data_IF_106444779216
#
_entry.id   IF_106444779216
#
_cell.length_a   1.000
_cell.length_b   1.000
_cell.length_c   1.000
_cell.angle_alpha   90.00
_cell.angle_beta   90.00
_cell.angle_gamma   90.00
#
_symmetry.space_group_name_H-M   'P 1'
#
loop_
_entity.id
_entity.type
_entity.pdbx_description
1 polymer ?
#
# COMPACT_ATOMS: atom_id res chain seq x y z
N UNK A 1 -17.65 -55.23 10.04
CA UNK A 1 -18.16 -55.92 8.81
C UNK A 1 -18.46 -57.60 9.49
N UNK A 2 -19.28 -57.67 10.46
CA UNK A 2 -19.45 -59.29 10.70
C UNK A 2 -21.15 -59.47 10.43
N UNK A 3 -22.38 -58.82 10.24
CA UNK A 3 -23.27 -58.35 10.01
C UNK A 3 -23.68 -58.92 8.85
N UNK A 4 -23.01 -58.60 7.74
CA UNK A 4 -23.35 -59.60 6.31
C UNK A 4 -22.54 -60.60 5.89
N UNK A 5 -21.76 -60.94 6.79
CA UNK A 5 -21.18 -62.79 6.64
C UNK A 5 -22.02 -63.83 6.08
N UNK A 6 -23.15 -63.72 7.18
CA UNK A 6 -24.06 -65.00 7.07
C UNK A 6 -25.15 -64.55 6.16
N UNK A 7 -25.58 -63.58 5.77
CA UNK A 7 -26.55 -63.47 4.29
C UNK A 7 -25.83 -63.63 3.12
N UNK A 8 -24.29 -63.47 2.94
CA UNK A 8 -23.63 -63.83 1.55
C UNK A 8 -23.47 -65.12 1.74
N UNK A 9 -23.51 -66.14 3.15
CA UNK A 9 -23.67 -67.95 2.91
C UNK A 9 -24.42 -68.23 2.34
N UNK A 10 -26.15 -67.85 2.80
CA UNK A 10 -27.51 -68.22 2.18
C UNK A 10 -27.92 -67.95 0.98
N UNK A 11 -26.70 -66.64 0.24
CA UNK A 11 -27.22 -66.40 -1.24
C UNK A 11 -26.45 -67.29 -2.30
N UNK A 12 -25.47 -67.76 -1.60
CA UNK A 12 -24.62 -68.62 -2.65
C UNK A 12 -25.54 -69.94 -3.26
N UNK A 13 -26.03 -70.29 -1.80
CA UNK A 13 -26.50 -72.00 -1.74
C UNK A 13 -27.76 -71.62 -3.24
N UNK A 14 -28.14 -71.02 -3.34
CA UNK A 14 -28.93 -70.99 -4.43
C UNK A 14 -29.36 -70.37 -5.78
N UNK A 15 -28.16 -70.30 -6.36
CA UNK A 15 -27.83 -70.40 -7.83
C UNK A 15 -28.64 -68.83 -8.38
N UNK A 16 -29.07 -67.40 -7.66
CA UNK A 16 -29.15 -66.69 -7.85
C UNK A 16 -28.52 -65.37 -8.14
N UNK A 17 -27.30 -65.25 -9.13
CA UNK A 17 -26.51 -64.80 -9.46
C UNK A 17 -26.60 -63.07 -9.76
N UNK A 18 -28.43 -62.73 -10.25
CA UNK A 18 -28.87 -61.32 -10.12
C UNK A 18 -28.68 -60.80 -8.35
N UNK A 19 -29.28 -61.62 -7.62
CA UNK A 19 -29.22 -60.81 -6.50
C UNK A 19 -27.91 -60.83 -5.13
N UNK A 20 -26.85 -61.92 -5.75
CA UNK A 20 -25.48 -61.32 -4.86
C UNK A 20 -25.17 -59.88 -5.51
N UNK A 21 -25.24 -59.73 -7.47
CA UNK A 21 -24.49 -58.52 -7.80
C UNK A 21 -25.46 -57.05 -7.57
N UNK A 22 -26.60 -57.54 -7.59
CA UNK A 22 -27.27 -56.33 -6.58
C UNK A 22 -26.53 -55.71 -5.06
N UNK A 23 -26.56 -56.97 -4.48
CA UNK A 23 -26.30 -56.40 -2.91
C UNK A 23 -24.59 -56.01 -3.52
N UNK A 24 -23.50 -56.28 -4.18
CA UNK A 24 -22.14 -55.83 -4.33
C UNK A 24 -22.50 -54.55 -5.12
N UNK A 25 -23.49 -54.36 -6.10
CA UNK A 25 -23.47 -52.38 -6.81
C UNK A 25 -23.90 -51.68 -5.45
N UNK A 26 -24.72 -52.62 -4.45
CA UNK A 26 -25.32 -51.35 -3.26
C UNK A 26 -24.13 -51.13 -2.39
N UNK A 27 -23.30 -52.20 -2.09
CA UNK A 27 -21.81 -51.88 -1.11
C UNK A 27 -21.02 -51.13 -1.96
N UNK A 28 -20.80 -51.10 -3.24
CA UNK A 28 -20.23 -50.11 -3.93
C UNK A 28 -20.67 -48.61 -3.98
N UNK A 29 -21.85 -48.70 -4.33
CA UNK A 29 -22.46 -47.61 -4.19
C UNK A 29 -22.52 -46.62 -2.39
N UNK A 30 -22.65 -47.40 -1.93
CA UNK A 30 -22.57 -46.88 -0.09
C UNK A 30 -21.22 -46.37 -0.06
N UNK A 31 -19.82 -47.66 -0.27
CA UNK A 31 -18.59 -47.35 -0.35
C UNK A 31 -18.22 -45.63 -0.77
N UNK A 32 -18.97 -45.76 -2.21
CA UNK A 32 -18.29 -44.08 -2.78
C UNK A 32 -19.29 -42.67 -2.18
N UNK A 33 -20.15 -43.28 -1.65
CA UNK A 33 -21.03 -42.07 -1.28
C UNK A 33 -20.67 -41.72 0.25
N UNK A 34 -19.54 -42.71 1.20
CA UNK A 34 -18.81 -42.53 2.22
C UNK A 34 -17.58 -42.29 1.52
N UNK A 35 -17.10 -41.85 0.52
CA UNK A 35 -15.84 -41.32 0.43
C UNK A 35 -16.00 -40.17 -0.14
N UNK A 36 -17.13 -39.76 -0.89
CA UNK A 36 -17.56 -38.57 -1.78
C UNK A 36 -18.02 -37.58 -0.23
N UNK A 37 -18.72 -37.90 0.61
CA UNK A 37 -18.97 -37.16 1.68
C UNK A 37 -17.52 -36.75 2.08
N UNK A 38 -16.88 -37.29 2.48
CA UNK A 38 -15.49 -37.83 3.19
C UNK A 38 -15.09 -36.36 2.59
N UNK A 39 -14.63 -36.64 1.24
CA UNK A 39 -13.71 -35.62 0.49
C UNK A 39 -14.50 -34.15 0.63
N UNK A 40 -15.76 -34.08 0.64
CA UNK A 40 -16.31 -32.95 0.78
C UNK A 40 -16.47 -32.15 2.21
N UNK A 41 -16.34 -33.09 3.09
CA UNK A 41 -15.63 -32.04 4.60
C UNK A 41 -14.77 -31.90 4.43
N UNK A 42 -14.13 -32.65 4.03
CA UNK A 42 -12.56 -32.25 4.10
C UNK A 42 -12.50 -30.79 3.35
N UNK A 43 -12.61 -30.46 2.30
CA UNK A 43 -12.45 -29.71 1.58
C UNK A 43 -13.28 -28.47 1.82
N UNK A 44 -14.38 -28.59 2.68
CA UNK A 44 -15.18 -27.32 3.18
C UNK A 44 -14.16 -27.22 4.47
N UNK A 45 -13.56 -27.71 5.31
CA UNK A 45 -12.80 -27.89 6.52
C UNK A 45 -11.44 -26.60 5.80
N UNK A 46 -10.85 -27.49 4.31
CA UNK A 46 -10.06 -26.25 4.19
C UNK A 46 -10.62 -25.07 3.80
N UNK A 47 -11.61 -24.93 1.93
CA UNK A 47 -12.09 -23.57 1.87
C UNK A 47 -12.48 -22.84 3.33
N UNK A 48 -12.79 -22.97 4.75
CA UNK A 48 -13.15 -22.03 5.73
C UNK A 48 -11.65 -21.91 6.28
N UNK A 49 -10.54 -22.63 6.70
CA UNK A 49 -8.89 -22.12 6.74
C UNK A 49 -8.75 -20.97 5.94
N UNK A 50 -8.77 -21.30 4.60
CA UNK A 50 -8.46 -20.14 3.90
C UNK A 50 -9.10 -19.32 3.83
N UNK A 51 -10.47 -18.96 3.76
CA UNK A 51 -11.67 -17.77 4.36
C UNK A 51 -10.92 -17.20 4.94
N UNK A 52 -10.81 -17.80 7.02
CA UNK A 52 -10.01 -17.59 7.97
C UNK A 52 -8.66 -16.84 7.53
N UNK A 53 -7.66 -17.19 6.67
CA UNK A 53 -6.55 -16.13 6.27
C UNK A 53 -6.72 -15.56 5.47
N UNK A 54 -7.36 -15.15 4.77
CA UNK A 54 -7.84 -14.29 4.25
C UNK A 54 -8.31 -13.03 4.57
N UNK A 55 -9.51 -13.12 5.82
CA UNK A 55 -9.73 -11.87 6.72
C UNK A 55 -8.83 -11.66 7.25
N UNK A 56 -8.07 -12.45 8.02
CA UNK A 56 -6.63 -11.90 8.72
C UNK A 56 -5.94 -11.24 7.68
N UNK A 57 -5.50 -11.12 7.04
CA UNK A 57 -4.65 -10.68 5.88
C UNK A 57 -5.65 -9.07 5.57
N UNK A 58 -6.89 -9.70 5.31
CA UNK A 58 -8.00 -8.26 5.40
C UNK A 58 -7.60 -7.05 6.35
N UNK A 59 -7.42 -7.76 7.63
CA UNK A 59 -7.44 -6.72 8.82
C UNK A 59 -6.12 -6.39 8.80
N UNK A 60 -4.73 -6.82 8.40
CA UNK A 60 -4.17 -6.36 8.56
C UNK A 60 -3.34 -5.22 7.38
N UNK A 61 -4.03 -5.60 6.37
CA UNK A 61 -3.90 -4.31 5.20
C UNK A 61 -4.86 -2.94 5.37
N UNK A 62 -5.97 -3.10 6.30
CA UNK A 62 -6.98 -2.18 6.42
C UNK A 62 -6.19 -1.57 7.78
N UNK A 63 -5.51 -2.40 8.59
CA UNK A 63 -4.37 -1.76 9.69
C UNK A 63 -3.12 -0.91 8.68
N UNK A 64 -2.86 -1.66 8.23
CA UNK A 64 -1.65 -0.87 6.77
C UNK A 64 -2.10 0.40 6.25
N UNK A 65 -2.97 0.26 5.66
CA UNK A 65 -3.60 1.13 5.05
C UNK A 65 -4.21 2.53 6.05
N UNK A 66 -4.28 2.72 7.03
CA UNK A 66 -5.19 2.93 8.17
C UNK A 66 -3.85 3.79 9.02
N UNK A 67 -2.56 3.13 8.95
CA UNK A 67 -1.37 3.48 9.00
C UNK A 67 -0.76 5.25 7.82
N UNK A 68 -0.69 4.15 6.93
CA UNK A 68 -0.16 5.59 6.07
C UNK A 68 -1.05 6.57 5.35
N UNK A 69 -2.55 6.38 5.77
CA UNK A 69 -3.37 7.74 5.60
C UNK A 69 -2.93 8.60 6.52
N UNK A 70 -2.71 8.56 7.80
CA UNK A 70 -2.11 9.26 9.09
C UNK A 70 -0.50 9.75 8.66
N UNK A 71 0.44 9.01 7.94
CA UNK A 71 1.36 9.45 7.63
C UNK A 71 1.12 10.42 6.19
N UNK A 72 0.04 10.19 5.60
CA UNK A 72 0.07 11.28 4.04
C UNK A 72 -0.79 12.59 4.62
N UNK A 73 -1.37 12.25 6.13
CA UNK A 73 -1.69 13.69 6.45
C UNK A 73 -1.17 14.54 7.12
N UNK A 74 0.33 13.57 8.07
CA UNK A 74 0.94 14.61 8.02
C UNK A 74 2.12 15.21 7.37
N UNK A 75 2.26 14.69 6.04
CA UNK A 75 2.92 15.00 5.48
C UNK A 75 2.49 16.44 4.43
N UNK A 76 0.80 16.22 4.01
CA UNK A 76 0.00 17.18 3.38
C UNK A 76 -0.36 18.63 4.27
N UNK A 77 -0.41 18.09 6.06
CA UNK A 77 0.01 19.18 7.11
C UNK A 77 1.10 20.01 6.54
N UNK A 78 2.62 19.70 6.71
CA UNK A 78 3.49 19.77 6.36
C UNK A 78 3.60 21.25 5.13
N UNK A 79 3.36 20.26 4.41
CA UNK A 79 3.05 21.15 2.88
C UNK A 79 2.21 22.12 3.10
N UNK A 80 1.16 21.96 3.59
CA UNK A 80 -0.12 23.24 3.97
C UNK A 80 0.77 24.35 4.85
N UNK A 81 1.37 23.96 5.50
CA UNK A 81 2.36 24.97 6.66
C UNK A 81 3.19 26.13 6.17
N UNK A 82 3.91 25.44 5.08
CA UNK A 82 4.64 25.77 4.01
C UNK A 82 4.44 26.55 2.64
N UNK A 83 3.36 26.38 2.29
CA UNK A 83 2.95 26.19 0.98
C UNK A 83 2.62 27.88 1.06
N UNK A 84 2.29 29.14 1.62
CA UNK A 84 2.70 30.35 1.84
C UNK A 84 4.25 31.25 1.73
N UNK A 85 4.71 29.85 2.28
CA UNK A 85 5.97 30.69 2.07
C UNK A 85 6.86 30.58 0.31
N UNK A 86 6.67 29.64 -0.42
CA UNK A 86 6.63 28.99 -1.79
C UNK A 86 5.92 30.08 -2.04
N UNK A 87 4.29 30.42 -2.43
CA UNK A 87 4.06 31.61 -2.67
C UNK A 87 4.11 32.77 -2.61
N UNK A 88 4.81 33.00 -1.67
CA UNK A 88 5.40 34.43 -1.13
C UNK A 88 6.98 34.66 -1.82
N UNK A 89 7.58 33.95 -2.18
CA UNK A 89 8.81 33.85 -2.57
C UNK A 89 8.32 33.91 -4.48
N UNK A 90 7.34 33.08 -4.99
CA UNK A 90 7.18 33.01 -6.10
C UNK A 90 6.74 34.34 -6.69
N UNK A 91 5.53 34.90 -5.74
CA UNK A 91 4.98 36.11 -6.12
C UNK A 91 5.43 37.49 -5.75
N UNK A 92 7.14 37.36 -5.67
CA UNK A 92 8.11 38.46 -5.41
C UNK A 92 7.84 39.54 -3.84
N UNK A 93 6.85 38.76 -3.58
CA UNK A 93 6.64 39.65 -2.58
C UNK A 93 7.39 39.46 -0.78
N UNK A 94 8.54 38.81 -0.53
CA UNK A 94 9.11 38.21 0.10
C UNK A 94 9.85 39.50 0.36
N UNK A 95 10.38 40.02 1.96
CA UNK A 95 11.03 40.94 2.18
C UNK A 95 11.97 40.49 3.06
N UNK A 96 13.69 41.16 2.27
CA UNK A 96 14.71 40.48 3.26
C UNK A 96 15.19 40.49 4.43
N UNK A 97 13.64 41.44 5.77
CA UNK A 97 13.57 41.17 6.94
C UNK A 97 12.85 40.05 7.09
N UNK A 98 12.40 38.97 6.46
CA UNK A 98 11.48 37.67 6.69
C UNK A 98 12.42 37.01 6.94
N UNK A 99 13.24 36.78 5.70
CA UNK A 99 14.48 35.81 5.66
C UNK A 99 14.87 35.77 7.37
N UNK A 100 15.36 36.93 7.86
CA UNK A 100 16.07 37.41 8.86
C UNK A 100 15.46 36.29 10.24
N UNK A 101 14.26 36.52 10.35
CA UNK A 101 13.06 36.37 11.59
C UNK A 101 12.29 35.01 11.11
N UNK A 102 12.12 34.73 10.13
CA UNK A 102 11.46 33.33 9.57
C UNK A 102 12.68 31.91 9.02
N UNK A 103 13.27 31.27 9.80
CA UNK A 103 14.44 30.49 8.90
C UNK A 103 13.88 29.51 8.39
N UNK A 104 12.73 29.19 8.20
CA UNK A 104 12.30 28.22 7.43
C UNK A 104 12.25 28.35 5.97
N UNK A 105 12.37 29.59 5.75
CA UNK A 105 12.40 30.52 4.25
C UNK A 105 13.76 29.81 3.67
N UNK A 106 14.75 29.63 4.91
CA UNK A 106 16.18 29.21 4.19
C UNK A 106 16.10 27.53 3.76
N UNK A 107 15.40 26.59 4.49
CA UNK A 107 15.11 25.47 4.42
C UNK A 107 14.78 24.53 2.86
N UNK A 108 13.53 25.63 2.57
CA UNK A 108 12.37 25.48 1.86
C UNK A 108 13.18 24.47 0.25
N UNK A 109 14.67 24.56 0.34
CA UNK A 109 15.11 23.94 -1.07
C UNK A 109 15.97 22.79 -0.36
N UNK A 110 16.15 22.36 0.52
CA UNK A 110 17.30 21.85 0.97
C UNK A 110 16.67 20.23 2.24
N UNK A 111 15.50 20.26 2.61
CA UNK A 111 14.98 19.53 3.16
C UNK A 111 13.34 19.08 2.99
N UNK A 112 12.90 17.69 3.31
CA UNK A 112 11.45 17.56 2.57
C UNK A 112 10.93 16.33 3.66
N UNK A 113 9.84 16.29 3.89
CA UNK A 113 9.25 15.03 4.88
C UNK A 113 9.85 13.66 3.98
N UNK A 114 10.02 12.87 4.40
CA UNK A 114 9.97 11.52 3.36
C UNK A 114 8.71 10.66 4.06
N UNK A 115 8.38 9.66 3.00
CA UNK A 115 7.26 8.36 3.12
C UNK A 115 7.56 7.95 3.06
N UNK A 116 7.00 6.60 3.58
CA UNK A 116 6.91 4.95 3.95
C UNK A 116 5.38 4.79 3.29
N UNK A 117 5.47 3.45 3.26
CA UNK A 117 4.33 2.47 2.98
C UNK A 117 4.00 1.39 3.36
N UNK A 118 3.47 0.52 4.15
CA UNK A 118 3.47 -0.89 4.96
C UNK A 118 2.60 -1.23 4.31
N UNK A 119 3.35 -2.95 3.32
CA UNK A 119 3.44 -3.96 2.78
C UNK A 119 3.59 -5.30 3.23
N UNK A 120 2.96 -5.35 4.48
CA UNK A 120 2.72 -6.69 5.47
C UNK A 120 1.80 -7.21 4.51
N UNK A 121 0.57 -6.13 4.52
CA UNK A 121 -0.82 -6.86 3.58
C UNK A 121 -0.76 -7.65 2.26
N UNK A 122 -0.41 -6.55 2.03
CA UNK A 122 -0.25 -6.54 0.73
C UNK A 122 1.01 -8.05 0.63
N UNK A 123 2.08 -7.90 1.53
CA UNK A 123 3.19 -8.88 0.88
C UNK A 123 2.55 -9.96 0.98
N UNK A 124 1.28 -10.44 2.34
CA UNK A 124 1.19 -11.42 2.80
C UNK A 124 -0.44 -11.41 1.24
N UNK A 125 -0.88 -11.33 0.62
CA UNK A 125 -2.11 -11.22 -0.03
C UNK A 125 -1.22 -11.99 -1.18
N UNK A 126 -0.36 -10.99 -1.83
CA UNK A 126 0.44 -11.69 -3.13
C UNK A 126 0.84 -12.92 -2.85
N UNK A 127 1.44 -13.36 -1.76
CA UNK A 127 1.95 -14.80 -1.53
C UNK A 127 0.47 -16.07 -1.27
N UNK A 128 -0.32 -15.48 -1.53
CA UNK A 128 -1.97 -15.81 -1.01
C UNK A 128 -2.29 -16.43 -2.81
N UNK A 129 -3.18 -17.66 -2.78
CA UNK A 129 -3.59 -18.48 -3.82
C UNK A 129 -4.85 -17.72 -4.14
N UNK A 130 -4.90 -16.54 -4.71
CA UNK A 130 -6.49 -16.14 -5.03
C UNK A 130 -7.07 -17.08 -6.52
N UNK A 131 -6.44 -17.51 -6.95
CA UNK A 131 -6.88 -18.37 -8.27
C UNK A 131 -8.34 -18.79 -8.11
N UNK A 132 -8.20 -19.22 -7.04
CA UNK A 132 -9.34 -19.98 -6.71
C UNK A 132 -10.27 -19.67 -6.03
N UNK A 133 -10.50 -17.61 -5.87
CA UNK A 133 -11.51 -17.15 -4.96
C UNK A 133 -12.17 -16.35 -6.52
N UNK A 134 -13.75 -16.39 -6.75
CA UNK A 134 -14.48 -15.61 -7.56
C UNK A 134 -14.39 -13.76 -7.05
N UNK A 135 -14.35 -13.59 -5.91
CA UNK A 135 -14.03 -12.19 -5.38
C UNK A 135 -12.88 -11.59 -5.88
N UNK A 136 -13.51 -10.20 -6.32
CA UNK A 136 -12.27 -9.62 -7.30
C UNK A 136 -11.29 -8.79 -6.33
N UNK A 137 -11.62 -8.43 -5.00
CA UNK A 137 -11.45 -7.65 -4.13
C UNK A 137 -9.85 -8.03 -3.77
N UNK A 138 -9.24 -9.38 -3.32
CA UNK A 138 -7.82 -9.56 -4.16
C UNK A 138 -6.98 -8.72 -4.85
N UNK A 139 -7.59 -8.76 -5.98
CA UNK A 139 -6.88 -8.35 -7.10
C UNK A 139 -7.08 -6.92 -7.17
N UNK A 140 -8.11 -6.45 -7.05
CA UNK A 140 -8.10 -4.99 -6.80
C UNK A 140 -6.94 -4.57 -5.91
N UNK A 141 -6.82 -5.12 -4.64
CA UNK A 141 -5.90 -4.22 -3.47
C UNK A 141 -4.40 -4.69 -4.32
N UNK A 142 -4.05 -5.92 -4.98
CA UNK A 142 -2.99 -5.87 -5.38
C UNK A 142 -2.46 -4.92 -7.14
N UNK A 143 -3.74 -4.70 -7.34
CA UNK A 143 -3.23 -3.85 -8.60
C UNK A 143 -3.32 -1.87 -7.97
N UNK A 144 -4.13 -2.00 -6.69
CA UNK A 144 -3.64 -0.65 -6.03
C UNK A 144 -2.54 -0.26 -5.69
N UNK A 145 -2.42 -1.52 -4.80
CA UNK A 145 -0.74 -1.47 -4.18
C UNK A 145 0.41 -1.04 -5.22
N UNK A 146 0.02 -1.97 -6.04
CA UNK A 146 1.27 -2.07 -7.52
C UNK A 146 1.57 -0.80 -8.20
N UNK A 147 0.02 -0.12 -8.62
CA UNK A 147 0.19 1.05 -9.65
C UNK A 147 0.67 2.09 -8.20
N UNK A 148 -0.26 2.75 -7.34
CA UNK A 148 0.17 3.57 -6.61
C UNK A 148 1.42 3.89 -5.86
N UNK A 149 2.08 2.33 -5.46
CA UNK A 149 3.31 2.94 -5.08
C UNK A 149 4.32 3.21 -5.67
N UNK A 150 4.32 2.45 -6.89
CA UNK A 150 5.15 2.91 -8.31
C UNK A 150 5.03 4.50 -8.37
N UNK A 151 3.92 4.81 -8.93
CA UNK A 151 3.82 5.98 -8.81
C UNK A 151 4.57 7.20 -8.04
N UNK A 152 4.37 7.15 -6.98
CA UNK A 152 4.50 7.63 -5.72
C UNK A 152 6.24 7.52 -5.69
N UNK A 153 6.59 6.99 -5.92
CA UNK A 153 8.18 6.24 -5.52
C UNK A 153 8.67 7.12 -6.55
N UNK A 154 8.30 7.02 -7.81
CA UNK A 154 9.06 8.31 -9.11
C UNK A 154 8.76 9.80 -8.88
N UNK A 155 7.95 10.04 -8.13
CA UNK A 155 7.59 11.19 -7.84
C UNK A 155 8.55 11.60 -6.63
N UNK A 156 8.65 10.52 -6.05
CA UNK A 156 9.55 11.14 -4.49
C UNK A 156 11.12 10.84 -5.04
N UNK A 157 11.26 10.05 -5.62
CA UNK A 157 12.86 9.91 -6.16
C UNK A 157 12.93 11.34 -6.93
N UNK A 158 12.15 12.01 -7.79
CA UNK A 158 12.31 13.54 -8.95
C UNK A 158 12.59 14.44 -7.56
N UNK A 159 11.80 13.95 -6.40
CA UNK A 159 11.99 15.14 -5.28
C UNK A 159 13.26 15.11 -4.59
N UNK A 160 13.67 13.89 -4.48
CA UNK A 160 15.01 13.36 -4.11
C UNK A 160 16.20 14.24 -4.39
N UNK A 161 16.01 13.90 -5.75
CA UNK A 161 17.41 14.39 -6.72
C UNK A 161 17.02 15.98 -6.82
N UNK A 162 15.64 16.40 -6.86
CA UNK A 162 15.61 18.21 -6.92
C UNK A 162 16.21 19.15 -5.88
N UNK A 163 16.25 18.26 -4.83
CA UNK A 163 16.83 18.54 -3.04
C UNK A 163 18.33 18.07 -3.25
N UNK A 164 18.21 17.53 -3.57
CA UNK A 164 20.17 16.79 -3.39
C UNK A 164 20.69 17.94 -4.77
N UNK A 165 20.43 18.07 -5.52
CA UNK A 165 20.41 18.88 -6.57
C UNK A 165 20.84 20.15 -5.59
N UNK A 166 19.92 21.27 -5.39
CA UNK A 166 19.76 22.30 -4.63
C UNK A 166 21.06 22.10 -3.42
N UNK A 167 20.85 20.72 -2.74
CA UNK A 167 21.60 20.73 -1.45
C UNK A 167 23.47 21.08 -2.39
N UNK A 168 23.75 20.31 -3.12
CA UNK A 168 25.26 20.13 -3.86
C UNK A 168 25.38 21.47 -4.76
N UNK A 169 24.49 22.08 -5.29
CA UNK A 169 25.29 23.13 -5.96
C UNK A 169 25.69 24.42 -4.49
N UNK A 170 24.60 24.17 -3.42
CA UNK A 170 24.70 25.26 -2.42
C UNK A 170 26.16 25.02 -1.78
N UNK A 171 26.60 23.78 -1.50
CA UNK A 171 27.82 23.16 -0.56
C UNK A 171 29.03 23.56 -1.31
N UNK A 172 28.90 23.33 -2.96
CA UNK A 172 29.89 23.66 -3.64
C UNK A 172 30.07 25.30 -4.48
N UNK A 173 29.36 25.57 -4.30
CA UNK A 173 29.43 26.82 -5.31
C UNK A 173 29.49 28.10 -4.03
N UNK A 174 28.61 28.21 -2.58
CA UNK A 174 28.83 29.08 -2.05
C UNK A 174 29.20 29.15 -0.57
N UNK A 175 30.24 30.03 -0.26
CA UNK A 175 30.90 30.36 1.70
C UNK A 175 30.08 30.19 2.51
N UNK A 176 29.08 30.85 2.17
CA UNK A 176 27.44 30.64 3.39
C UNK A 176 26.82 29.62 3.75
N UNK A 177 27.42 28.37 2.65
CA UNK A 177 26.90 27.18 3.39
C UNK A 177 27.11 26.46 4.84
N UNK A 178 27.88 26.92 5.18
CA UNK A 178 28.56 25.80 6.68
C UNK A 178 27.62 27.06 7.69
N UNK A 179 27.38 28.24 7.39
CA UNK A 179 26.80 29.13 8.42
C UNK A 179 25.41 28.57 8.17
N UNK A 180 24.32 28.47 6.91
CA UNK A 180 23.50 27.80 6.66
C UNK A 180 22.76 26.79 7.41
N UNK A 181 23.83 25.90 7.22
CA UNK A 181 23.44 23.98 7.68
C UNK A 181 23.98 24.17 9.10
N UNK A 182 24.36 25.17 9.48
CA UNK A 182 25.09 25.46 11.53
C UNK A 182 23.81 26.05 12.19
N UNK A 183 22.63 26.67 11.53
CA UNK A 183 21.64 27.42 11.44
C UNK A 183 22.02 28.73 12.15
N UNK A 184 23.07 29.24 11.50
CA UNK A 184 23.77 30.52 11.71
C UNK A 184 23.25 31.18 10.83
N UNK A 185 22.14 32.35 10.81
CA UNK A 185 21.72 33.24 9.38
C UNK A 185 22.99 33.73 9.14
N UNK A 186 23.09 34.07 7.62
CA UNK A 186 23.53 34.06 6.63
C UNK A 186 23.14 35.69 5.96
N UNK A 187 23.77 36.87 6.11
CA UNK A 187 23.35 37.82 5.18
C UNK A 187 23.51 37.72 3.35
N UNK A 188 24.93 37.16 3.01
CA UNK A 188 25.03 36.71 1.78
C UNK A 188 23.89 35.55 1.30
N UNK A 189 23.42 34.71 2.04
CA UNK A 189 22.26 33.71 1.14
C UNK A 189 20.78 34.93 1.25
N UNK A 190 20.98 35.49 2.18
CA UNK A 190 19.79 36.41 2.06
C UNK A 190 19.62 37.31 1.05
N UNK A 191 21.19 37.78 0.34
CA UNK A 191 21.32 38.66 -0.51
C UNK A 191 21.27 37.71 -2.02
N UNK A 192 22.04 36.48 -1.59
CA UNK A 192 21.40 35.37 -2.90
C UNK A 192 19.92 35.41 -3.52
N UNK A 193 18.92 35.33 -2.03
CA UNK A 193 17.84 34.97 -1.61
C UNK A 193 17.24 35.90 -2.49
N UNK A 194 17.07 36.93 -2.52
CA UNK A 194 16.36 38.08 -2.89
C UNK A 194 16.98 39.21 -4.33
N UNK A 195 18.13 38.63 -4.46
CA UNK A 195 18.84 39.32 -5.86
C UNK A 195 19.16 38.52 -7.15
N UNK A 196 19.01 37.27 -6.68
CA UNK A 196 19.59 36.09 -8.04
C UNK A 196 18.21 35.48 -8.25
N UNK A 197 18.35 35.17 -9.27
CA UNK A 197 16.86 34.54 -10.04
C UNK A 197 16.97 33.17 -9.88
N UNK A 198 18.70 32.31 -9.58
CA UNK A 198 19.00 31.37 -9.60
C UNK A 198 18.05 30.33 -8.12
N UNK A 199 17.63 31.62 -6.93
CA UNK A 199 16.88 30.64 -5.83
C UNK A 199 15.47 30.45 -6.28
N UNK A 200 14.71 31.91 -6.66
CA UNK A 200 13.41 31.51 -7.04
C UNK A 200 12.93 30.51 -8.47
N UNK A 201 14.39 30.34 -9.01
CA UNK A 201 14.29 28.82 -9.83
C UNK A 201 13.82 27.56 -9.03
N UNK A 202 14.96 27.97 -7.95
CA UNK A 202 14.89 26.28 -7.27
C UNK A 202 13.66 26.10 -6.62
N UNK A 203 13.07 27.40 -6.08
CA UNK A 203 11.95 27.52 -5.22
C UNK A 203 10.99 26.70 -5.95
N UNK A 204 10.63 27.49 -7.41
CA UNK A 204 9.69 27.24 -7.86
C UNK A 204 9.93 25.49 -8.68
N UNK A 205 11.02 25.06 -9.24
CA UNK A 205 11.04 23.46 -8.99
C UNK A 205 10.52 22.96 -7.90
N UNK A 206 11.11 22.79 -6.87
CA UNK A 206 10.68 22.52 -5.77
C UNK A 206 8.90 22.45 -5.50
N UNK A 207 8.68 23.64 -5.64
CA UNK A 207 6.78 23.75 -5.71
C UNK A 207 6.46 22.89 -6.57
N UNK A 208 7.06 23.18 -7.94
CA UNK A 208 6.40 22.08 -8.77
C UNK A 208 6.05 20.90 -8.53
N UNK A 209 7.25 20.08 -8.53
CA UNK A 209 7.45 18.41 -8.22
C UNK A 209 6.80 18.45 -6.80
N UNK A 210 6.66 19.07 -5.99
CA UNK A 210 5.90 18.97 -4.69
C UNK A 210 4.44 19.14 -4.91
N UNK A 211 3.79 20.41 -5.34
CA UNK A 211 2.71 20.68 -5.26
C UNK A 211 1.81 20.12 -6.42
N UNK A 212 2.84 19.92 -7.73
CA UNK A 212 2.23 19.79 -8.87
C UNK A 212 2.04 18.47 -9.22
N UNK A 213 3.26 17.55 -8.70
CA UNK A 213 3.32 16.42 -8.66
C UNK A 213 2.99 15.53 -7.97
N UNK A 214 3.77 15.40 -6.78
CA UNK A 214 4.02 14.61 -5.85
C UNK A 214 2.61 14.81 -4.36
N UNK A 215 1.94 15.67 -4.17
CA UNK A 215 1.01 16.16 -3.55
C UNK A 215 -0.14 15.34 -4.30
N UNK A 216 -0.85 15.50 -5.35
CA UNK A 216 -1.54 14.83 -6.23
C UNK A 216 -1.71 13.80 -6.12
N UNK A 217 -0.38 12.88 -5.98
CA UNK A 217 -0.50 11.45 -6.31
C UNK A 217 -0.78 10.92 -4.88
N UNK A 218 -0.63 11.04 -3.48
CA UNK A 218 -0.79 11.18 -2.60
C UNK A 218 -2.20 10.85 -2.52
N UNK A 219 -3.34 12.31 -2.89
CA UNK A 219 -4.36 12.26 -2.94
C UNK A 219 -5.44 11.51 -3.49
N UNK A 220 -4.62 10.89 -4.68
CA UNK A 220 -5.24 9.63 -5.27
C UNK A 220 -4.91 8.29 -4.54
N UNK A 221 -4.20 8.02 -4.28
CA UNK A 221 -4.08 7.01 -2.79
C UNK A 221 -4.46 6.99 -1.99
N UNK A 222 -5.01 8.42 -1.44
CA UNK A 222 -5.94 8.34 0.10
C UNK A 222 -7.65 8.21 -0.59
N UNK A 223 -7.84 8.65 -1.73
CA UNK A 223 -9.06 8.25 -2.09
C UNK A 223 -9.51 6.96 -2.57
N UNK A 224 -8.48 6.20 -3.13
CA UNK A 224 -8.62 4.54 -3.48
C UNK A 224 -8.66 3.46 -2.23
N UNK A 225 -7.93 4.31 -1.39
CA UNK A 225 -7.35 3.21 0.00
C UNK A 225 -8.57 3.26 0.68
N UNK A 226 -9.58 4.57 0.60
CA UNK A 226 -10.64 4.64 1.35
C UNK A 226 -12.14 3.74 0.55
N UNK A 227 -11.90 3.55 -0.43
CA UNK A 227 -12.57 2.48 -1.21
C UNK A 227 -11.68 0.75 -0.84
N UNK A 228 -11.00 0.51 -0.78
CA UNK A 228 -10.34 -0.94 -0.25
C UNK A 228 -10.95 -0.67 0.99
N UNK A 229 -10.81 -0.02 2.38
CA UNK A 229 -11.51 -0.53 3.45
C UNK A 229 -12.58 -0.73 3.54
N UNK A 230 -13.89 0.39 2.50
CA UNK A 230 -14.85 -0.09 2.40
C UNK A 230 -15.57 -1.34 2.21
N UNK A 231 -14.23 -1.69 0.85
CA UNK A 231 -14.74 -3.14 0.42
C UNK A 231 -14.50 -4.09 1.26
N UNK A 232 -12.96 -3.84 2.39
CA UNK A 232 -12.91 -5.02 3.01
C UNK A 232 -13.83 -4.75 4.37
N UNK A 233 -14.78 -4.09 4.85
CA UNK A 233 -15.54 -4.17 5.82
C UNK A 233 -17.18 -4.43 5.34
N UNK A 234 -16.89 -4.80 3.66
CA UNK A 234 -18.46 -5.64 3.67
C UNK A 234 -18.28 -7.40 3.43
N UNK A 235 -16.98 -7.51 3.93
CA UNK A 235 -16.43 -8.74 3.84
C UNK A 235 -16.43 -9.37 4.91
N UNK A 236 -16.12 -8.38 6.24
CA UNK A 236 -16.53 -8.76 7.41
C UNK A 236 -17.36 -9.08 8.31
N UNK A 237 -18.58 -8.73 7.70
CA UNK A 237 -19.59 -8.77 7.57
C UNK A 237 -20.38 -9.93 7.05
#
# INVERSE_FOLDING_TARGET
MKLFRNQRSKLLKNKKIGNYLAYAIGEIILVVIGILIAVSLNNWNENRKENKKLLNIYSIIENDLNNDLKEIEKIQNFYKSVDPLYTKILNDSVRKVEYVFNPQYTYLTIGFPEITFNKRGYNQLTNFNTDSYQDSLPTQIIEFYTERLREIKIDDELRAKDFHENYSHYKKNYKWWADLISMKGSQEFIEYATTDPDYKNRVASVYFVTYKVFLPELEKFKKQAEVILTEIEKRKE
#
